data_IF_265784429640
#
_entry.id   IF_265784429640
#
_cell.length_a   1.000
_cell.length_b   1.000
_cell.length_c   1.000
_cell.angle_alpha   90.00
_cell.angle_beta   90.00
_cell.angle_gamma   90.00
#
_symmetry.space_group_name_H-M   'P 1'
#
loop_
_entity.id
_entity.type
_entity.pdbx_description
1 polymer ?
#
# COMPACT_ATOMS: atom_id res chain seq x y z
N UNK A 1 16.68 24.65 -7.42
CA UNK A 1 15.32 25.72 -8.16
C UNK A 1 15.46 25.45 -9.40
N UNK A 2 13.91 25.41 -9.79
CA UNK A 2 13.49 25.70 -11.29
C UNK A 2 13.75 26.80 -11.79
N UNK A 3 14.07 27.42 -12.71
CA UNK A 3 13.83 28.28 -13.48
C UNK A 3 12.73 28.70 -13.65
N UNK A 4 11.98 29.79 -12.44
CA UNK A 4 10.84 30.26 -12.34
C UNK A 4 10.59 31.06 -13.49
N UNK A 5 11.78 31.81 -14.12
CA UNK A 5 11.60 32.24 -15.24
C UNK A 5 11.01 31.98 -16.63
N UNK A 6 10.94 30.49 -17.13
CA UNK A 6 11.23 29.80 -18.27
C UNK A 6 9.36 29.34 -17.71
N UNK A 7 8.94 29.22 -16.50
CA UNK A 7 7.31 28.72 -16.41
C UNK A 7 6.28 29.68 -16.87
N UNK A 8 6.88 31.69 -16.37
CA UNK A 8 6.15 32.64 -16.84
C UNK A 8 5.54 32.88 -17.61
N UNK A 9 7.00 32.53 -18.72
CA UNK A 9 6.50 32.61 -20.28
C UNK A 9 5.45 31.56 -21.36
N UNK A 10 6.05 30.17 -20.47
CA UNK A 10 5.37 28.96 -20.69
C UNK A 10 3.73 29.06 -20.70
N UNK A 11 3.27 29.76 -19.41
CA UNK A 11 2.38 29.69 -18.53
C UNK A 11 0.96 30.89 -19.41
N UNK A 12 1.54 31.65 -20.12
CA UNK A 12 0.56 33.04 -20.39
C UNK A 12 0.20 32.47 -22.02
N UNK A 13 -0.82 33.06 -22.32
CA UNK A 13 -1.72 32.80 -23.75
C UNK A 13 -0.97 32.95 -24.63
N UNK A 14 -0.43 34.04 -24.73
CA UNK A 14 0.51 34.52 -25.92
C UNK A 14 1.94 34.99 -25.28
N UNK A 15 2.96 34.06 -26.32
CA UNK A 15 4.26 34.87 -26.16
C UNK A 15 4.83 36.01 -26.29
N UNK A 16 4.33 37.00 -26.45
CA UNK A 16 4.57 38.52 -26.45
C UNK A 16 3.81 39.45 -25.39
N UNK A 17 2.49 38.38 -24.12
CA UNK A 17 2.30 38.88 -22.62
C UNK A 17 3.14 37.81 -22.15
N UNK A 18 3.05 37.04 -22.54
CA UNK A 18 4.49 36.01 -21.63
C UNK A 18 5.81 36.97 -21.15
N UNK A 19 6.19 37.42 -22.40
CA UNK A 19 7.45 38.12 -22.21
C UNK A 19 7.22 39.46 -21.85
N UNK A 20 6.32 40.22 -21.69
CA UNK A 20 5.65 41.48 -20.95
C UNK A 20 5.75 40.95 -19.70
N UNK A 21 5.22 39.89 -19.01
CA UNK A 21 5.09 39.55 -17.41
C UNK A 21 6.17 39.47 -16.94
N UNK A 22 7.35 38.32 -18.01
CA UNK A 22 8.64 38.64 -17.28
C UNK A 22 9.40 39.63 -17.06
N UNK A 23 9.23 40.61 -18.33
CA UNK A 23 9.72 41.54 -18.04
C UNK A 23 9.16 42.59 -16.75
N UNK A 24 7.91 42.83 -16.43
CA UNK A 24 7.56 43.33 -15.28
C UNK A 24 7.67 42.38 -13.88
N UNK A 25 8.10 41.50 -13.64
CA UNK A 25 8.38 40.65 -12.99
C UNK A 25 9.92 40.84 -12.39
N UNK A 26 10.93 41.02 -13.84
CA UNK A 26 12.48 41.10 -13.29
C UNK A 26 12.30 42.74 -12.92
N UNK A 27 11.75 43.80 -13.79
CA UNK A 27 11.20 45.16 -12.80
C UNK A 27 10.65 45.03 -11.36
N UNK A 28 9.97 44.19 -10.86
CA UNK A 28 9.20 43.96 -9.66
C UNK A 28 10.54 43.43 -8.70
N UNK A 29 11.49 42.81 -9.37
CA UNK A 29 12.65 42.36 -7.81
C UNK A 29 13.11 43.77 -7.36
N UNK A 30 13.10 44.26 -6.10
CA UNK A 30 13.39 44.94 -5.32
C UNK A 30 14.93 44.85 -5.75
N UNK A 31 15.57 46.36 -6.21
CA UNK A 31 17.03 46.19 -6.35
C UNK A 31 17.29 46.39 -4.89
N UNK A 32 18.65 45.26 -4.59
CA UNK A 32 19.71 45.19 -3.96
C UNK A 32 18.90 44.61 -2.42
N UNK A 33 18.71 43.54 -2.24
CA UNK A 33 18.59 42.69 -1.25
C UNK A 33 17.41 42.73 -0.05
N UNK A 34 16.69 43.94 -0.79
CA UNK A 34 15.02 43.84 0.30
C UNK A 34 14.36 43.46 0.28
N UNK A 35 13.81 42.21 1.58
CA UNK A 35 12.66 41.54 1.25
C UNK A 35 11.81 42.03 1.48
N UNK A 36 10.82 41.66 0.75
CA UNK A 36 9.52 42.25 0.19
C UNK A 36 8.86 42.72 2.05
N UNK A 37 8.40 43.49 1.97
CA UNK A 37 8.06 44.39 3.13
C UNK A 37 6.64 43.28 3.44
N UNK A 38 6.52 42.68 4.31
CA UNK A 38 4.98 41.96 5.01
C UNK A 38 3.99 42.99 4.78
N UNK A 39 3.02 42.57 4.03
CA UNK A 39 1.68 43.23 3.35
C UNK A 39 1.33 43.20 4.73
N UNK A 40 0.97 44.84 5.25
CA UNK A 40 0.25 44.80 6.66
C UNK A 40 -1.44 44.96 6.32
N UNK A 41 -1.59 43.70 6.52
CA UNK A 41 -3.25 43.79 6.46
C UNK A 41 -3.84 44.58 7.64
N UNK A 42 -4.56 45.53 6.93
CA UNK A 42 -5.30 46.43 7.94
C UNK A 42 -6.74 45.78 8.09
N UNK A 43 -7.38 46.04 9.40
CA UNK A 43 -8.65 46.13 9.78
C UNK A 43 -9.78 46.11 8.50
N UNK A 44 -9.04 47.32 7.81
CA UNK A 44 -10.42 47.09 6.97
C UNK A 44 -10.03 45.99 5.67
N UNK A 45 -9.29 45.73 5.43
CA UNK A 45 -9.02 44.48 4.27
C UNK A 45 -9.50 43.24 5.03
N UNK A 46 -8.88 42.74 6.37
CA UNK A 46 -9.96 42.05 7.04
C UNK A 46 -11.08 41.75 6.72
N UNK A 47 -11.90 42.93 7.48
CA UNK A 47 -13.33 43.47 7.76
C UNK A 47 -14.09 42.98 6.12
N UNK A 48 -13.35 43.32 5.05
CA UNK A 48 -13.85 43.39 3.46
C UNK A 48 -13.59 41.52 3.16
N UNK A 49 -12.18 40.52 3.97
CA UNK A 49 -12.53 39.60 3.80
C UNK A 49 -13.32 38.86 4.44
N UNK A 50 -13.69 39.00 6.04
CA UNK A 50 -15.02 38.47 6.63
C UNK A 50 -16.32 38.73 6.07
N UNK A 51 -16.12 40.15 5.49
CA UNK A 51 -17.74 40.34 4.76
C UNK A 51 -18.00 39.99 3.40
N UNK A 52 -16.79 38.71 3.03
CA UNK A 52 -16.85 37.82 1.74
C UNK A 52 -17.60 36.95 1.97
N UNK A 53 -17.78 36.13 3.25
CA UNK A 53 -18.78 34.96 2.96
C UNK A 53 -19.67 35.36 4.31
N UNK A 54 -20.75 34.87 4.27
CA UNK A 54 -21.88 35.24 4.88
C UNK A 54 -21.80 34.15 6.16
N UNK A 55 -21.82 34.66 7.38
CA UNK A 55 -22.11 33.91 8.73
C UNK A 55 -22.77 32.82 8.67
N UNK A 56 -24.58 33.95 8.59
CA UNK A 56 -25.33 32.58 8.82
C UNK A 56 -25.58 31.89 7.94
N UNK A 57 -25.34 31.78 6.30
CA UNK A 57 -25.51 30.74 5.31
C UNK A 57 -24.20 29.77 5.15
N UNK A 58 -22.84 30.49 5.78
CA UNK A 58 -21.64 30.17 5.59
C UNK A 58 -21.47 29.72 3.91
N UNK A 59 -21.96 30.78 3.40
CA UNK A 59 -21.55 30.77 1.59
C UNK A 59 -20.87 31.90 1.15
N UNK A 60 -19.98 31.66 0.21
CA UNK A 60 -19.78 33.69 -0.03
C UNK A 60 -20.82 33.82 -0.73
N UNK A 61 -20.55 35.48 -0.15
CA UNK A 61 -21.62 36.55 -1.10
C UNK A 61 -21.31 36.76 -2.41
N UNK A 62 -20.23 36.48 -3.20
CA UNK A 62 -19.95 36.18 -4.31
C UNK A 62 -20.30 34.69 -5.03
N UNK A 63 -21.09 34.84 -6.33
CA UNK A 63 -21.61 33.59 -6.65
C UNK A 63 -20.90 32.98 -7.56
N UNK A 64 -19.84 33.67 -8.14
CA UNK A 64 -18.88 32.66 -8.77
C UNK A 64 -17.86 32.18 -8.19
N UNK A 65 -16.95 32.85 -6.86
CA UNK A 65 -16.37 31.96 -5.79
C UNK A 65 -17.17 30.70 -5.06
N UNK A 66 -18.22 30.85 -4.86
CA UNK A 66 -19.24 30.11 -4.22
C UNK A 66 -19.40 28.74 -5.49
N UNK A 67 -19.88 29.31 -6.38
CA UNK A 67 -19.74 27.85 -7.73
C UNK A 67 -18.41 27.18 -8.01
N UNK A 68 -17.31 27.92 -8.19
CA UNK A 68 -15.86 27.29 -8.10
C UNK A 68 -15.69 26.45 -6.72
N UNK A 69 -15.54 26.93 -5.59
CA UNK A 69 -15.69 25.76 -4.28
C UNK A 69 -16.67 24.98 -4.20
N UNK A 70 -17.85 25.21 -4.86
CA UNK A 70 -18.93 23.82 -4.82
C UNK A 70 -18.61 22.89 -5.63
N UNK A 71 -18.07 23.07 -6.93
CA UNK A 71 -17.66 22.50 -8.14
C UNK A 71 -16.62 21.71 -7.46
N UNK A 72 -15.64 22.33 -6.59
CA UNK A 72 -14.38 21.76 -5.83
C UNK A 72 -14.89 20.66 -4.82
N UNK A 73 -15.53 21.07 -3.95
CA UNK A 73 -16.23 19.89 -2.43
C UNK A 73 -17.10 18.90 -3.79
N UNK A 74 -17.88 19.01 -4.03
CA UNK A 74 -18.62 18.40 -4.92
C UNK A 74 -17.39 16.73 -5.77
N UNK A 75 -16.65 17.64 -6.77
CA UNK A 75 -15.22 16.80 -7.18
C UNK A 75 -14.14 15.93 -6.06
N UNK A 76 -14.36 16.68 -5.10
CA UNK A 76 -13.68 16.31 -4.04
C UNK A 76 -14.52 14.88 -2.86
N UNK A 77 -15.57 15.17 -3.38
CA UNK A 77 -16.44 14.13 -2.35
C UNK A 77 -16.70 13.44 -3.15
N UNK A 78 -16.88 12.96 -4.44
CA UNK A 78 -17.00 12.10 -5.71
C UNK A 78 -15.27 11.22 -5.60
N UNK A 79 -14.81 12.23 -5.26
CA UNK A 79 -13.74 11.41 -5.48
C UNK A 79 -13.21 10.23 -4.30
N UNK A 80 -13.92 11.33 -2.92
CA UNK A 80 -13.84 10.09 -2.05
C UNK A 80 -14.44 8.73 -1.67
N UNK A 81 -15.60 9.26 -2.44
CA UNK A 81 -16.73 8.21 -2.46
C UNK A 81 -16.55 6.93 -3.33
N UNK A 82 -16.00 7.37 -4.67
CA UNK A 82 -15.27 6.62 -6.02
C UNK A 82 -13.85 6.08 -4.94
N UNK A 83 -12.97 6.54 -4.08
CA UNK A 83 -11.60 5.54 -3.53
C UNK A 83 -12.64 4.40 -2.74
N UNK A 84 -13.32 5.06 -1.28
CA UNK A 84 -14.14 4.37 -0.69
C UNK A 84 -15.15 3.02 -0.94
N UNK A 85 -15.78 3.15 -2.11
CA UNK A 85 -16.47 2.48 -2.79
C UNK A 85 -15.52 1.24 -3.52
N UNK A 86 -14.25 1.89 -4.19
CA UNK A 86 -13.43 1.02 -4.60
C UNK A 86 -12.70 0.28 -3.56
N UNK A 87 -12.37 0.61 -2.31
CA UNK A 87 -11.56 -0.06 -1.28
C UNK A 87 -13.11 -1.19 -1.30
N UNK A 88 -14.22 -1.21 -1.02
CA UNK A 88 -15.13 -1.79 -0.28
C UNK A 88 -15.12 -2.79 -1.25
N UNK A 89 -15.15 -2.34 -2.44
CA UNK A 89 -15.02 -3.45 -3.35
C UNK A 89 -14.12 -4.15 -3.63
N UNK A 90 -12.66 -4.17 -3.01
CA UNK A 90 -11.13 -4.38 -3.02
C UNK A 90 -11.64 -5.68 -2.15
N UNK A 91 -12.56 -4.94 -0.85
CA UNK A 91 -12.33 -6.09 0.48
C UNK A 91 -14.10 -6.84 0.32
N UNK A 92 -15.00 -6.65 -0.51
CA UNK A 92 -16.05 -7.40 -0.77
C UNK A 92 -15.98 -8.20 -1.82
N UNK A 93 -17.29 -8.88 -1.94
CA UNK A 93 -17.56 -9.58 -3.34
C UNK A 93 -18.06 -8.88 -4.84
N UNK A 94 -16.83 -9.08 -5.47
CA UNK A 94 -16.74 -8.12 -6.68
C UNK A 94 -18.42 -8.58 -7.82
N UNK A 95 -19.07 -9.09 -7.36
CA UNK A 95 -20.18 -9.28 -8.01
C UNK A 95 -21.34 -9.01 -7.21
N UNK A 96 -22.68 -8.64 -7.63
CA UNK A 96 -23.41 -8.80 -7.14
C UNK A 96 -24.05 -10.50 -6.72
N UNK A 97 -24.47 -10.80 -5.56
CA UNK A 97 -24.92 -11.80 -5.40
C UNK A 97 -26.35 -12.60 -6.24
N UNK A 98 -27.25 -11.28 -5.89
CA UNK A 98 -28.48 -11.78 -6.72
C UNK A 98 -28.32 -11.68 -8.07
N UNK A 99 -27.60 -10.94 -8.77
CA UNK A 99 -27.75 -11.03 -10.11
C UNK A 99 -26.87 -11.38 -10.76
N UNK A 100 -25.61 -11.76 -10.24
CA UNK A 100 -24.36 -12.62 -10.47
C UNK A 100 -23.61 -11.62 -11.05
N UNK A 101 -24.57 -10.24 -11.87
CA UNK A 101 -23.32 -8.92 -12.29
C UNK A 101 -22.21 -8.49 -11.85
N UNK A 102 -21.01 -8.11 -12.66
CA UNK A 102 -20.24 -7.22 -11.99
C UNK A 102 -20.39 -6.29 -10.99
N UNK A 103 -20.16 -5.66 -9.71
CA UNK A 103 -20.52 -4.42 -9.54
C UNK A 103 -19.85 -3.24 -10.08
N UNK A 104 -18.33 -3.47 -10.82
CA UNK A 104 -18.01 -3.27 -11.62
C UNK A 104 -17.46 -3.35 -12.89
N UNK A 105 -17.62 -3.02 -14.08
CA UNK A 105 -16.75 -3.14 -15.41
C UNK A 105 -15.29 -3.03 -15.39
N UNK A 106 -14.46 -4.33 -15.60
CA UNK A 106 -13.23 -4.00 -15.66
C UNK A 106 -12.42 -2.77 -14.25
N UNK A 107 -12.61 -2.96 -13.41
CA UNK A 107 -11.28 -2.86 -12.30
C UNK A 107 -10.10 -3.25 -12.91
N UNK A 108 -9.25 -2.32 -13.39
CA UNK A 108 -7.72 -2.75 -13.15
C UNK A 108 -7.57 -3.27 -11.96
N UNK A 109 -6.54 -4.46 -11.44
CA UNK A 109 -5.92 -4.98 -10.69
C UNK A 109 -4.73 -3.70 -10.50
N UNK A 110 -5.08 -3.16 -9.79
CA UNK A 110 -3.75 -2.48 -8.94
C UNK A 110 -2.69 -3.34 -8.52
N UNK A 111 -2.20 -4.19 -8.84
CA UNK A 111 -1.30 -4.50 -8.58
C UNK A 111 -0.53 -4.35 -7.29
N UNK A 112 -0.66 -4.84 -5.86
CA UNK A 112 -0.25 -4.78 -5.04
C UNK A 112 0.79 -3.99 -4.90
N UNK A 113 1.70 -3.30 -5.22
CA UNK A 113 3.35 -3.16 -5.56
C UNK A 113 3.00 -2.17 -3.65
N UNK A 114 3.56 -2.89 -2.84
CA UNK A 114 4.06 -3.06 -1.77
C UNK A 114 5.46 -1.43 -1.81
N UNK A 115 5.03 -0.28 -2.12
CA UNK A 115 6.07 0.48 -2.13
C UNK A 115 5.89 0.81 -0.30
N UNK A 116 7.32 -0.57 -0.49
CA UNK A 116 7.84 -0.32 1.07
C UNK A 116 8.70 1.09 0.80
N UNK A 117 8.07 1.44 1.35
CA UNK A 117 8.85 3.33 1.65
C UNK A 117 10.59 2.76 1.98
N UNK A 118 11.07 3.16 1.06
CA UNK A 118 12.50 3.19 1.61
C UNK A 118 12.85 3.42 2.90
N UNK A 119 13.50 2.58 3.60
CA UNK A 119 13.55 3.03 4.68
C UNK A 119 14.09 4.62 5.01
N UNK A 120 13.43 5.99 5.33
CA UNK A 120 13.52 6.98 5.48
C UNK A 120 14.72 7.52 5.53
N UNK A 121 15.73 7.26 4.42
CA UNK A 121 16.86 7.16 3.96
C UNK A 121 17.06 9.40 4.69
N UNK A 122 17.41 9.26 5.99
CA UNK A 122 17.42 10.63 6.55
C UNK A 122 18.04 11.68 5.33
N UNK A 123 17.47 12.37 5.23
CA UNK A 123 18.07 13.49 3.71
C UNK A 123 19.44 13.83 4.09
N UNK A 124 20.21 12.65 3.41
CA UNK A 124 21.62 12.97 3.68
C UNK A 124 21.92 14.06 2.67
N UNK A 125 22.18 15.02 3.55
CA UNK A 125 22.27 16.63 2.92
C UNK A 125 23.67 16.21 2.59
N UNK A 126 23.53 15.84 0.91
CA UNK A 126 25.10 15.90 0.18
C UNK A 126 25.69 17.51 0.50
N UNK A 127 25.92 18.17 1.41
CA UNK A 127 26.85 18.94 1.68
C UNK A 127 28.07 18.71 1.87
N UNK A 128 28.90 18.69 1.73
CA UNK A 128 30.38 18.54 1.95
C UNK A 128 31.13 19.10 2.81
N UNK A 129 30.30 20.11 3.96
CA UNK A 129 30.77 21.00 4.82
C UNK A 129 30.02 20.32 6.02
N UNK A 130 30.55 21.05 6.80
CA UNK A 130 30.10 20.85 8.42
C UNK A 130 28.95 21.96 8.57
N UNK A 131 27.76 21.69 8.63
CA UNK A 131 26.71 23.05 8.54
C UNK A 131 27.10 24.00 10.40
N UNK A 132 27.83 23.79 11.04
CA UNK A 132 27.84 24.50 12.18
C UNK A 132 28.85 25.25 12.14
N UNK A 133 30.42 24.85 11.46
CA UNK A 133 31.55 25.26 10.92
C UNK A 133 31.53 26.10 9.80
N UNK A 134 30.89 25.44 8.90
CA UNK A 134 31.08 26.12 7.26
C UNK A 134 32.48 25.33 6.86
N UNK A 135 33.31 24.70 7.34
CA UNK A 135 34.60 24.01 6.77
C UNK A 135 34.38 22.84 6.26
N UNK A 136 34.89 21.83 5.28
CA UNK A 136 35.01 20.65 4.64
C UNK A 136 34.91 19.55 5.59
N UNK A 137 34.56 18.77 5.43
CA UNK A 137 34.30 17.31 6.13
C UNK A 137 35.76 16.51 6.20
N UNK A 138 36.84 17.18 4.95
CA UNK A 138 38.40 16.70 4.92
C UNK A 138 38.80 17.39 6.10
N UNK A 139 38.65 18.68 6.57
CA UNK A 139 39.31 19.11 7.62
C UNK A 139 38.40 18.86 9.17
N UNK A 140 37.52 19.55 9.01
CA UNK A 140 36.21 18.64 10.14
C UNK A 140 36.12 16.95 10.42
N UNK A 141 37.13 16.00 10.73
CA UNK A 141 36.26 15.23 10.94
C UNK A 141 37.09 14.58 12.48
N UNK A 142 35.88 14.25 13.91
CA UNK A 142 36.44 13.85 15.13
C UNK A 142 37.80 12.87 15.29
N UNK A 143 37.78 12.48 13.73
CA UNK A 143 39.27 11.46 13.57
C UNK A 143 40.68 11.98 13.10
N UNK A 144 41.45 11.98 13.58
CA UNK A 144 42.94 12.03 13.31
C UNK A 144 43.46 11.73 12.00
N UNK A 145 44.22 12.37 11.36
CA UNK A 145 44.41 12.39 9.60
C UNK A 145 44.26 10.73 9.11
N UNK A 146 45.49 10.27 9.87
CA UNK A 146 45.39 8.66 9.63
C UNK A 146 44.36 7.93 9.44
N UNK A 147 43.72 8.16 10.52
CA UNK A 147 42.37 7.50 11.08
C UNK A 147 41.09 7.81 10.35
N UNK A 148 40.98 8.85 9.76
CA UNK A 148 39.75 8.94 9.04
C UNK A 148 39.33 8.09 7.77
N UNK A 149 38.13 7.54 8.08
CA UNK A 149 37.64 6.36 6.98
C UNK A 149 37.40 6.98 5.58
N UNK A 150 37.36 6.40 4.50
CA UNK A 150 38.26 6.90 3.60
C UNK A 150 36.58 7.18 2.91
N UNK A 151 36.72 8.65 2.25
CA UNK A 151 35.31 8.68 1.56
C UNK A 151 34.35 8.03 1.00
N UNK A 152 33.47 7.32 0.98
CA UNK A 152 32.80 6.61 0.36
C UNK A 152 32.16 7.37 -1.42
N UNK A 153 32.74 6.52 -2.40
CA UNK A 153 33.33 7.02 -3.78
C UNK A 153 31.91 7.87 -4.17
N UNK A 154 31.56 9.57 -4.04
CA UNK A 154 30.60 9.46 -4.78
C UNK A 154 30.07 9.35 -5.91
N UNK A 155 28.94 9.14 -6.31
CA UNK A 155 28.28 8.65 -7.21
C UNK A 155 28.37 9.52 -8.52
N UNK A 156 28.71 9.05 -9.45
CA UNK A 156 29.64 10.04 -11.10
C UNK A 156 28.46 10.84 -10.94
N UNK A 157 28.10 12.24 -11.75
CA UNK A 157 27.20 12.71 -11.41
C UNK A 157 26.31 12.23 -12.51
N UNK A 158 24.92 12.15 -12.13
CA UNK A 158 24.39 11.09 -13.57
C UNK A 158 24.17 12.34 -14.96
N UNK A 159 24.93 11.83 -15.79
CA UNK A 159 24.44 12.93 -16.98
C UNK A 159 23.40 13.43 -16.71
N UNK A 160 23.39 14.46 -17.52
CA UNK A 160 21.92 15.17 -17.41
C UNK A 160 21.17 14.73 -18.32
N UNK A 161 20.08 14.20 -17.95
CA UNK A 161 18.33 13.11 -18.50
C UNK A 161 18.39 14.33 -19.84
N UNK A 162 19.32 13.70 -21.23
CA UNK A 162 18.77 14.07 -22.41
C UNK A 162 17.03 13.37 -22.47
N UNK A 163 16.41 14.85 -21.70
CA UNK A 163 14.93 14.36 -22.14
C UNK A 163 14.79 14.20 -23.90
N UNK A 164 13.52 13.25 -24.46
CA UNK A 164 13.20 13.32 -26.14
C UNK A 164 13.32 14.78 -26.74
N UNK A 165 13.08 15.47 -25.91
CA UNK A 165 13.16 16.96 -26.53
C UNK A 165 14.58 17.69 -26.48
N UNK A 166 15.46 17.19 -25.70
CA UNK A 166 16.39 17.89 -25.89
C UNK A 166 17.92 17.05 -26.62
N UNK A 167 17.52 16.32 -27.00
CA UNK A 167 18.65 15.01 -27.89
C UNK A 167 18.61 15.83 -28.83
N UNK A 168 19.79 16.07 -29.60
CA UNK A 168 19.90 15.89 -30.99
C UNK A 168 19.20 15.06 -31.83
N UNK A 169 18.51 15.78 -33.28
CA UNK A 169 17.66 15.07 -33.73
C UNK A 169 18.77 13.69 -34.96
N UNK A 170 18.81 12.58 -34.60
CA UNK A 170 20.01 11.98 -35.55
C UNK A 170 19.50 11.33 -36.80
N UNK A 171 17.98 11.41 -37.74
CA UNK A 171 17.82 11.81 -38.74
C UNK A 171 17.64 12.94 -39.36
N UNK A 172 18.10 13.66 -40.66
CA UNK A 172 17.88 14.51 -41.38
C UNK A 172 16.65 14.41 -42.21
N UNK A 173 15.76 14.96 -42.24
CA UNK A 173 14.07 14.99 -42.89
C UNK A 173 14.29 15.24 -44.59
N UNK A 174 15.26 16.36 -44.16
CA UNK A 174 15.28 17.27 -45.39
C UNK A 174 16.58 16.79 -46.76
N UNK A 175 17.47 15.79 -46.32
CA UNK A 175 18.64 15.11 -46.72
C UNK A 175 18.39 14.18 -46.59
N UNK A 176 17.25 13.14 -46.24
CA UNK A 176 17.12 11.84 -45.57
C UNK A 176 18.48 10.67 -44.92
N UNK A 177 19.47 11.39 -44.71
CA UNK A 177 19.91 11.14 -44.07
C UNK A 177 20.09 11.03 -42.66
N UNK A 178 20.84 10.05 -41.58
CA UNK A 178 21.59 10.15 -40.93
C UNK A 178 23.02 10.94 -40.97
N UNK A 179 22.81 11.87 -39.60
CA UNK A 179 23.81 12.64 -39.19
C UNK A 179 24.94 12.14 -38.86
N UNK A 180 25.22 10.64 -38.52
CA UNK A 180 26.43 10.01 -37.80
C UNK A 180 26.36 8.49 -39.10
N UNK A 181 27.15 8.05 -39.42
CA UNK A 181 27.18 6.68 -39.68
C UNK A 181 26.12 5.95 -40.48
N UNK A 182 25.41 7.18 -41.64
CA UNK A 182 24.23 6.58 -42.64
C UNK A 182 24.21 5.32 -43.16
N UNK A 183 25.54 5.00 -43.94
CA UNK A 183 25.65 3.93 -44.76
C UNK A 183 24.95 2.74 -44.26
N UNK A 184 25.82 2.60 -42.80
CA UNK A 184 25.58 1.35 -41.80
C UNK A 184 24.33 1.12 -40.94
N UNK A 185 23.61 2.59 -41.13
CA UNK A 185 22.86 2.33 -40.01
C UNK A 185 21.95 2.40 -41.31
N UNK A 186 21.72 2.34 -42.40
CA UNK A 186 20.60 2.40 -43.26
C UNK A 186 21.13 0.68 -43.96
N UNK A 187 22.15 -0.32 -43.67
CA UNK A 187 22.21 -1.58 -43.89
C UNK A 187 21.69 -2.23 -42.51
N UNK A 188 22.10 -1.71 -41.49
CA UNK A 188 21.31 -2.36 -39.88
C UNK A 188 20.12 -2.24 -40.42
N UNK A 189 19.41 -1.57 -40.40
CA UNK A 189 18.07 -1.14 -40.77
C UNK A 189 17.27 -1.83 -41.44
N UNK A 190 17.89 -1.63 -42.79
CA UNK A 190 17.24 -3.18 -43.84
C UNK A 190 17.41 -4.38 -43.51
N UNK A 191 18.31 -4.83 -43.09
CA UNK A 191 18.71 -6.33 -42.30
C UNK A 191 17.50 -6.62 -41.03
N UNK A 192 17.82 -5.91 -39.67
CA UNK A 192 16.38 -5.53 -39.36
C UNK A 192 15.02 -5.42 -39.56
N UNK A 193 14.61 -5.05 -40.37
CA UNK A 193 13.27 -4.93 -41.15
C UNK A 193 12.96 -6.28 -42.30
N UNK A 194 13.72 -6.67 -42.81
CA UNK A 194 14.31 -8.44 -43.70
C UNK A 194 13.76 -9.16 -42.31
N UNK A 195 14.21 -9.11 -41.00
CA UNK A 195 14.32 -10.05 -39.80
C UNK A 195 12.77 -9.85 -39.29
N UNK A 196 12.19 -8.72 -39.23
CA UNK A 196 11.23 -8.37 -38.52
C UNK A 196 10.27 -8.76 -39.63
N UNK A 197 9.98 -9.04 -40.90
CA UNK A 197 9.46 -9.49 -41.87
C UNK A 197 9.40 -11.03 -42.25
N UNK A 198 10.94 -11.99 -41.56
CA UNK A 198 10.90 -13.45 -41.90
C UNK A 198 10.26 -13.88 -40.73
N UNK A 199 10.68 -13.17 -39.30
CA UNK A 199 9.88 -13.19 -38.24
C UNK A 199 7.64 -13.36 -38.18
N UNK A 200 7.98 -12.04 -38.79
CA UNK A 200 5.89 -12.04 -39.00
C UNK A 200 5.09 -13.54 -40.27
N UNK A 201 6.34 -13.42 -40.93
CA UNK A 201 6.30 -14.26 -41.85
C UNK A 201 6.02 -16.16 -40.99
N UNK A 202 6.76 -16.19 -40.19
CA UNK A 202 6.73 -17.54 -39.35
C UNK A 202 5.48 -17.76 -38.13
N UNK A 203 5.45 -16.36 -37.71
CA UNK A 203 4.07 -16.29 -37.34
C UNK A 203 2.75 -16.74 -37.23
N UNK A 204 2.82 -16.52 -38.69
CA UNK A 204 1.34 -16.50 -39.26
C UNK A 204 1.49 -17.93 -40.14
N UNK A 205 2.74 -18.71 -40.27
CA UNK A 205 2.57 -19.58 -40.82
C UNK A 205 3.65 -20.79 -40.18
N UNK A 206 3.23 -20.89 -39.26
CA UNK A 206 3.51 -21.97 -38.37
C UNK A 206 3.68 -23.60 -38.49
N UNK A 207 2.29 -23.59 -38.83
CA UNK A 207 1.28 -24.79 -39.39
C UNK A 207 1.53 -25.21 -41.20
N UNK A 208 1.56 -26.30 -41.48
CA UNK A 208 1.21 -26.54 -42.88
C UNK A 208 -0.21 -27.67 -42.76
N UNK A 209 -1.33 -27.00 -43.32
CA UNK A 209 -2.36 -27.33 -43.23
C UNK A 209 -2.39 -28.47 -44.16
N UNK A 210 -1.27 -29.07 -45.34
CA UNK A 210 -1.50 -29.99 -46.27
C UNK A 210 -1.02 -31.51 -45.82
N UNK A 211 0.25 -31.09 -44.70
CA UNK A 211 0.61 -32.42 -44.04
C UNK A 211 0.37 -32.56 -42.25
N UNK A 212 -0.63 -31.41 -42.48
CA UNK A 212 -1.49 -31.37 -40.87
C UNK A 212 -0.11 -31.67 -39.55
N UNK A 213 0.95 -30.93 -40.03
CA UNK A 213 1.97 -31.01 -38.77
C UNK A 213 2.37 -29.43 -38.66
N UNK A 214 3.25 -29.12 -37.65
CA UNK A 214 3.81 -27.63 -38.03
C UNK A 214 5.55 -27.72 -38.22
N UNK A 215 5.96 -26.95 -39.20
CA UNK A 215 7.16 -26.71 -40.15
C UNK A 215 8.66 -27.20 -38.84
N UNK A 216 8.00 -26.62 -37.68
CA UNK A 216 8.64 -26.87 -36.79
C UNK A 216 8.90 -28.39 -35.69
N UNK A 217 9.90 -28.69 -36.02
CA UNK A 217 10.01 -30.70 -35.55
C UNK A 217 9.85 -30.80 -33.90
N UNK A 218 10.35 -29.26 -33.29
CA UNK A 218 10.19 -29.57 -31.56
C UNK A 218 9.04 -29.36 -31.20
N UNK A 219 8.30 -27.99 -32.01
CA UNK A 219 6.88 -27.79 -31.63
C UNK A 219 5.90 -28.86 -31.73
N UNK A 220 6.45 -29.59 -33.02
CA UNK A 220 5.42 -30.55 -33.35
C UNK A 220 5.69 -31.65 -32.25
N UNK A 221 6.45 -32.04 -31.84
CA UNK A 221 6.67 -33.32 -30.67
C UNK A 221 6.27 -32.77 -29.57
N UNK A 222 6.25 -31.22 -29.38
CA UNK A 222 5.61 -31.13 -27.73
C UNK A 222 4.08 -30.85 -27.90
N UNK A 223 3.48 -30.72 -29.58
CA UNK A 223 2.06 -30.70 -29.67
C UNK A 223 1.83 -31.81 -29.62
N UNK A 224 1.92 -33.29 -29.89
CA UNK A 224 2.15 -34.54 -29.74
C UNK A 224 2.14 -35.04 -28.52
N UNK A 225 3.31 -34.78 -27.80
CA UNK A 225 2.89 -35.12 -26.33
C UNK A 225 2.03 -34.79 -25.33
N UNK A 226 1.49 -33.04 -25.78
CA UNK A 226 0.79 -32.37 -25.18
C UNK A 226 -0.61 -33.49 -25.49
N UNK A 227 -1.54 -33.69 -26.78
CA UNK A 227 -2.24 -34.33 -27.33
C UNK A 227 -2.07 -36.00 -26.73
N UNK A 228 -1.24 -36.67 -26.85
CA UNK A 228 -1.27 -37.72 -25.79
C UNK A 228 -1.99 -37.77 -24.19
N UNK A 229 -0.95 -36.89 -23.62
CA UNK A 229 -1.64 -36.35 -22.39
C UNK A 229 -2.76 -36.36 -22.40
N UNK A 230 -3.40 -34.94 -23.17
CA UNK A 230 -4.67 -34.62 -23.23
C UNK A 230 -6.08 -36.23 -23.17
N UNK A 231 -5.16 -36.68 -23.83
CA UNK A 231 -6.25 -38.36 -24.55
C UNK A 231 -5.98 -39.03 -23.23
N UNK A 232 -4.93 -38.92 -22.39
CA UNK A 232 -4.55 -40.04 -20.95
C UNK A 232 -5.56 -38.98 -20.06
N UNK A 233 -5.31 -37.64 -20.09
CA UNK A 233 -6.80 -37.20 -19.20
C UNK A 233 -8.06 -37.22 -19.41
N UNK A 234 -8.57 -37.64 -20.82
CA UNK A 234 -9.71 -37.37 -20.98
C UNK A 234 -10.70 -38.19 -20.07
N UNK A 235 -11.07 -37.88 -19.52
CA UNK A 235 -12.15 -38.18 -18.26
C UNK A 235 -11.97 -37.97 -17.10
N UNK A 236 -10.99 -37.82 -16.71
CA UNK A 236 -10.31 -37.44 -15.27
C UNK A 236 -11.30 -36.05 -14.73
N UNK A 237 -11.31 -34.96 -15.59
CA UNK A 237 -12.04 -33.53 -15.23
C UNK A 237 -13.64 -34.20 -14.90
N UNK A 238 -14.45 -35.57 -15.52
CA UNK A 238 -15.50 -35.56 -15.73
C UNK A 238 -16.26 -34.75 -14.85
N UNK A 239 -15.85 -35.62 -13.53
CA UNK A 239 -16.28 -34.96 -12.22
C UNK A 239 -16.25 -33.30 -11.96
N UNK A 240 -14.79 -32.77 -12.26
CA UNK A 240 -15.22 -31.63 -12.37
C UNK A 240 -15.85 -30.42 -13.12
N UNK A 241 -16.26 -31.16 -14.00
CA UNK A 241 -17.64 -30.55 -15.12
C UNK A 241 -18.89 -30.63 -14.57
N UNK A 242 -19.38 -31.47 -13.66
CA UNK A 242 -20.31 -31.54 -12.54
C UNK A 242 -20.67 -30.16 -11.75
N UNK A 243 -21.92 -29.58 -11.86
CA UNK A 243 -22.56 -28.70 -10.96
C UNK A 243 -22.08 -28.90 -9.34
N UNK A 244 -21.02 -27.82 -8.87
CA UNK A 244 -20.70 -28.22 -7.31
C UNK A 244 -21.06 -28.65 -6.80
N UNK A 245 -22.88 -29.03 -6.65
CA UNK A 245 -23.30 -29.39 -5.07
C UNK A 245 -23.17 -30.85 -6.02
N UNK A 246 -23.50 -31.28 -7.15
CA UNK A 246 -23.45 -32.81 -7.35
C UNK A 246 -22.01 -33.30 -7.12
N UNK A 247 -20.85 -32.43 -7.73
CA UNK A 247 -19.46 -32.78 -7.59
C UNK A 247 -18.79 -32.75 -5.68
N UNK A 248 -19.55 -32.08 -5.22
CA UNK A 248 -19.35 -32.02 -3.73
C UNK A 248 -20.25 -33.47 -2.85
N UNK A 249 -21.08 -33.56 -4.11
CA UNK A 249 -21.91 -34.79 -3.33
C UNK A 249 -21.00 -35.93 -2.81
N UNK A 250 -21.28 -36.51 -1.69
CA UNK A 250 -20.99 -37.49 -0.58
C UNK A 250 -20.56 -39.13 -1.81
N UNK A 251 -22.22 -39.20 -2.61
CA UNK A 251 -22.04 -39.99 -3.35
C UNK A 251 -21.36 -40.38 -4.52
N UNK A 252 -20.47 -39.18 -4.90
CA UNK A 252 -19.39 -39.05 -6.08
C UNK A 252 -18.08 -39.83 -4.93
N UNK A 253 -17.96 -39.49 -3.96
CA UNK A 253 -16.74 -39.92 -3.29
C UNK A 253 -16.56 -41.13 -2.46
N UNK A 254 -18.15 -41.87 -2.13
CA UNK A 254 -18.13 -43.21 -1.96
C UNK A 254 -18.87 -44.05 -2.82
N UNK A 255 -18.59 -45.14 -3.25
CA UNK A 255 -19.31 -46.15 -3.61
C UNK A 255 -20.67 -46.56 -2.64
N UNK A 256 -21.47 -46.31 -3.04
CA UNK A 256 -22.87 -46.61 -2.12
C UNK A 256 -22.94 -48.10 -1.89
N UNK A 257 -22.56 -48.62 -2.72
CA UNK A 257 -23.00 -50.00 -2.37
C UNK A 257 -22.15 -51.13 -1.85
N UNK A 258 -20.35 -50.44 -1.62
CA UNK A 258 -19.57 -51.50 -0.98
C UNK A 258 -19.12 -50.02 0.59
N UNK A 259 -19.38 -49.22 0.52
CA UNK A 259 -19.12 -48.38 1.71
C UNK A 259 -17.45 -47.79 1.13
N UNK A 260 -16.72 -48.20 0.12
CA UNK A 260 -15.26 -48.03 -0.62
C UNK A 260 -14.86 -46.37 -0.60
N UNK A 261 -14.11 -45.88 -0.41
CA UNK A 261 -14.06 -44.44 -0.69
C UNK A 261 -13.37 -44.35 -2.38
N UNK A 262 -14.14 -44.44 -3.06
CA UNK A 262 -13.74 -43.76 -4.40
C UNK A 262 -12.63 -42.96 -4.82
N UNK A 263 -12.34 -41.49 -3.96
CA UNK A 263 -11.89 -40.72 -4.29
C UNK A 263 -11.44 -40.36 -2.67
N UNK A 264 -10.43 -40.62 -2.13
CA UNK A 264 -9.88 -40.08 -0.86
C UNK A 264 -9.49 -38.82 -0.58
N UNK A 265 -8.80 -38.24 -1.60
CA UNK A 265 -8.25 -36.81 -1.56
C UNK A 265 -9.04 -35.68 -1.81
N UNK A 266 -9.69 -35.86 -2.63
CA UNK A 266 -11.52 -34.91 -2.43
C UNK A 266 -11.87 -34.88 -1.04
N UNK A 267 -12.20 -36.46 -0.52
CA UNK A 267 -13.27 -36.36 0.88
C UNK A 267 -12.46 -35.20 1.71
N UNK A 268 -11.07 -35.14 1.70
CA UNK A 268 -10.05 -35.33 2.47
C UNK A 268 -10.16 -33.32 2.24
N UNK A 269 -10.17 -32.92 1.43
CA UNK A 269 -10.46 -31.35 1.41
C UNK A 269 -11.71 -30.96 1.74
N UNK A 270 -12.98 -32.15 1.49
CA UNK A 270 -14.35 -31.61 1.95
C UNK A 270 -14.52 -31.32 3.35
N UNK A 271 -13.77 -32.15 3.63
CA UNK A 271 -13.44 -32.39 5.61
C UNK A 271 -12.99 -30.75 6.05
N UNK A 272 -11.63 -30.88 5.07
CA UNK A 272 -10.57 -29.77 5.65
C UNK A 272 -11.08 -28.27 5.46
N UNK A 273 -12.22 -28.21 4.37
CA UNK A 273 -13.05 -26.95 3.94
C UNK A 273 -13.76 -26.57 5.16
N UNK A 274 -14.77 -27.83 5.92
CA UNK A 274 -15.73 -27.92 6.70
C UNK A 274 -14.89 -27.43 8.40
N UNK A 275 -14.13 -28.13 8.46
CA UNK A 275 -13.16 -27.86 9.61
C UNK A 275 -12.83 -26.27 9.69
N UNK A 276 -12.49 -25.81 8.49
CA UNK A 276 -11.57 -24.35 8.44
C UNK A 276 -13.05 -23.25 8.63
N UNK A 277 -14.08 -23.90 7.97
CA UNK A 277 -15.22 -22.95 8.55
C UNK A 277 -15.38 -23.06 9.61
N UNK A 278 -15.54 -24.02 10.69
CA UNK A 278 -15.52 -24.36 12.47
C UNK A 278 -14.74 -23.46 12.45
N UNK A 279 -13.20 -23.36 12.32
CA UNK A 279 -12.10 -23.19 12.92
C UNK A 279 -12.47 -21.58 12.92
N UNK A 280 -13.05 -20.82 11.73
CA UNK A 280 -13.10 -19.42 11.54
C UNK A 280 -14.18 -19.13 11.99
N UNK A 281 -15.44 -19.87 12.31
CA UNK A 281 -16.42 -19.48 13.76
C UNK A 281 -16.02 -19.34 14.68
N UNK A 282 -15.30 -20.56 15.23
CA UNK A 282 -15.18 -20.30 16.67
C UNK A 282 -13.64 -18.98 17.07
N UNK A 283 -12.89 -18.75 15.75
CA UNK A 283 -12.06 -17.68 16.00
C UNK A 283 -12.70 -16.06 16.06
N UNK A 284 -13.69 -16.33 15.38
CA UNK A 284 -14.74 -15.12 15.61
C UNK A 284 -15.54 -14.98 16.32
N UNK A 285 -15.61 -15.84 17.53
CA UNK A 285 -16.63 -15.52 18.86
C UNK A 285 -15.31 -15.20 19.69
N UNK A 286 -14.03 -15.44 19.57
CA UNK A 286 -12.97 -15.10 20.37
C UNK A 286 -12.36 -14.12 20.52
N UNK A 287 -12.13 -13.88 18.79
CA UNK A 287 -12.20 -12.04 18.49
C UNK A 287 -13.17 -11.05 19.01
N UNK A 288 -14.56 -11.38 18.82
CA UNK A 288 -15.56 -10.31 19.67
C UNK A 288 -15.22 -10.40 21.01
N UNK A 289 -15.32 -11.52 21.73
CA UNK A 289 -14.83 -11.32 23.34
C UNK A 289 -13.94 -10.51 23.22
N UNK A 290 -12.83 -10.72 22.92
CA UNK A 290 -11.41 -10.05 22.99
C UNK A 290 -11.81 -8.72 22.72
N UNK A 291 -12.69 -8.27 21.67
CA UNK A 291 -12.80 -7.04 20.86
C UNK A 291 -14.31 -6.03 22.38
N UNK A 292 -15.05 -6.93 23.03
CA UNK A 292 -15.33 -6.32 23.68
C UNK A 292 -15.24 -6.56 25.26
N UNK A 293 -14.18 -6.99 25.73
CA UNK A 293 -13.44 -6.76 26.76
C UNK A 293 -12.47 -5.48 26.90
N UNK A 294 -11.66 -5.62 25.56
CA UNK A 294 -11.33 -3.87 25.13
C UNK A 294 -12.34 -2.78 25.27
N UNK A 295 -13.19 -2.75 25.03
CA UNK A 295 -14.07 -1.84 24.67
C UNK A 295 -14.23 -1.21 26.21
N UNK A 296 -14.27 -2.66 26.69
CA UNK A 296 -15.04 -2.14 28.35
C UNK A 296 -13.97 -1.53 29.28
N UNK A 297 -12.73 -2.17 29.13
CA UNK A 297 -11.48 -1.27 29.75
C UNK A 297 -11.40 -0.22 29.18
N UNK A 298 -12.01 0.28 27.57
CA UNK A 298 -11.26 1.59 27.35
C UNK A 298 -12.25 2.51 27.98
N UNK A 299 -13.60 2.15 27.87
CA UNK A 299 -14.63 2.77 28.86
C UNK A 299 -14.34 3.06 30.27
N UNK A 300 -13.91 2.13 30.78
CA UNK A 300 -13.76 2.30 32.12
C UNK A 300 -11.94 3.16 32.59
N UNK A 301 -11.51 2.94 31.97
CA UNK A 301 -9.96 3.83 31.78
C UNK A 301 -10.87 5.55 31.31
N UNK A 302 -11.87 6.05 30.78
CA UNK A 302 -12.19 6.84 30.10
C UNK A 302 -12.77 7.31 31.25
N UNK A 303 -14.03 6.68 32.18
CA UNK A 303 -14.27 7.34 33.12
C UNK A 303 -13.65 7.66 34.43
N UNK A 304 -12.85 6.48 34.24
CA UNK A 304 -11.34 6.95 35.29
C UNK A 304 -10.63 8.36 35.07
N UNK A 305 -10.86 8.65 33.59
CA UNK A 305 -9.98 9.98 33.45
C UNK A 305 -10.68 11.17 33.64
N UNK A 306 -12.26 10.69 33.49
CA UNK A 306 -13.10 11.41 33.47
C UNK A 306 -13.48 12.02 35.05
N UNK A 307 -13.09 11.35 35.85
CA UNK A 307 -13.63 11.45 37.33
C UNK A 307 -12.45 11.65 38.00
N UNK A 308 -11.46 11.80 37.48
CA UNK A 308 -9.62 11.89 37.56
C UNK A 308 -9.39 13.52 37.32
N UNK A 309 -10.14 14.17 36.05
CA UNK A 309 -10.08 15.33 35.86
C UNK A 309 -11.45 16.62 36.46
N UNK A 310 -12.12 16.00 37.34
CA UNK A 310 -13.27 16.53 38.35
C UNK A 310 -12.37 17.30 39.67
N UNK A 311 -11.88 18.87 39.34
CA UNK A 311 -11.70 19.74 40.53
C UNK A 311 -12.20 19.34 41.50
N UNK A 312 -10.97 19.26 42.84
CA UNK A 312 -11.73 19.22 44.10
C UNK A 312 -12.60 20.33 44.30
N UNK A 313 -12.42 21.79 43.76
CA UNK A 313 -13.43 22.72 44.15
C UNK A 313 -14.50 22.68 43.67
N UNK A 314 -15.17 21.60 42.91
CA UNK A 314 -16.37 21.50 42.35
C UNK A 314 -17.00 20.73 43.48
N UNK A 315 -16.63 20.06 44.53
CA UNK A 315 -17.27 19.85 45.60
C UNK A 315 -16.94 20.74 47.01
N UNK A 316 -16.08 21.66 46.81
CA UNK A 316 -15.65 21.92 48.00
C UNK A 316 -17.06 22.54 49.10
N UNK A 317 -17.88 23.29 48.23
CA UNK A 317 -19.83 23.70 48.59
C UNK A 317 -19.78 22.59 49.16
N UNK A 318 -20.29 21.91 48.47
CA UNK A 318 -21.45 21.05 48.63
C UNK A 318 -20.99 19.69 50.34
N UNK A 319 -19.17 19.79 50.03
CA UNK A 319 -19.04 19.64 51.46
C UNK A 319 -18.71 19.84 52.50
N UNK A 320 -18.51 21.54 52.21
CA UNK A 320 -18.69 22.56 53.42
C UNK A 320 -20.19 22.32 53.82
N UNK A 321 -21.24 22.44 53.29
CA UNK A 321 -22.82 22.06 53.56
C UNK A 321 -22.93 21.36 53.87
N UNK A 322 -22.17 19.98 54.11
CA UNK A 322 -22.31 18.92 55.36
C UNK A 322 -23.82 18.16 54.87
N UNK A 323 -24.44 18.06 53.92
CA UNK A 323 -26.00 17.96 53.54
C UNK A 323 -26.43 17.73 52.30
N UNK A 324 -27.57 16.91 51.50
CA UNK A 324 -27.72 16.74 50.24
C UNK A 324 -28.79 17.70 50.44
N UNK A 325 -29.01 18.71 48.97
CA UNK A 325 -29.50 19.33 48.84
C UNK A 325 -31.57 18.94 48.60
N UNK A 326 -31.00 17.50 47.42
CA UNK A 326 -32.30 16.84 47.09
C UNK A 326 -32.80 16.32 48.08
N UNK A 327 -32.28 15.43 48.80
CA UNK A 327 -32.46 14.59 49.83
C UNK A 327 -32.41 14.98 51.60
N UNK A 328 -31.62 16.26 51.69
CA UNK A 328 -31.90 16.37 53.13
C UNK A 328 -31.17 15.84 54.16
N UNK A 329 -30.56 14.93 53.20
CA UNK A 329 -29.62 13.92 54.46
C UNK A 329 -28.58 13.98 55.06
N UNK A 330 -27.77 13.96 55.95
CA UNK A 330 -26.40 14.21 56.43
C UNK A 330 -24.98 13.43 55.52
N UNK A 331 -24.57 14.21 54.69
CA UNK A 331 -23.38 13.16 54.30
C UNK A 331 -22.72 11.62 54.94
N UNK A 332 -22.88 11.83 55.78
CA UNK A 332 -22.30 11.12 57.13
C UNK A 332 -23.21 10.05 57.10
N UNK A 333 -24.57 9.68 56.65
CA UNK A 333 -25.70 8.58 56.92
C UNK A 333 -25.90 7.55 55.62
N UNK A 334 -25.43 8.68 54.34
CA UNK A 334 -26.57 8.31 53.11
C UNK A 334 -25.19 8.20 51.93
N UNK A 335 -24.00 7.67 52.54
CA UNK A 335 -22.83 8.00 51.58
C UNK A 335 -22.16 9.74 51.17
N UNK A 336 -21.06 9.56 51.44
CA UNK A 336 -20.24 11.19 51.18
C UNK A 336 -20.61 10.98 49.91
N UNK A 337 -20.73 12.61 49.59
CA UNK A 337 -20.21 12.83 48.11
C UNK A 337 -19.03 11.92 47.23
N UNK A 338 -19.31 12.37 46.32
CA UNK A 338 -18.25 11.67 45.67
C UNK A 338 -16.96 11.86 45.76
N UNK A 339 -15.82 11.45 46.58
CA UNK A 339 -14.64 12.09 47.22
C UNK A 339 -13.79 12.76 46.26
N UNK A 340 -13.74 14.33 45.72
CA UNK A 340 -13.12 14.70 44.96
C UNK A 340 -11.87 13.78 44.48
N UNK A 341 -11.56 13.09 43.36
CA UNK A 341 -10.21 12.88 43.64
C UNK A 341 -9.32 12.81 43.26
N UNK A 342 -9.45 14.85 42.71
CA UNK A 342 -8.16 15.14 42.54
C UNK A 342 -7.84 16.04 43.96
N UNK A 343 -6.51 15.64 44.19
CA UNK A 343 -6.03 16.49 45.74
C UNK A 343 -5.91 18.08 46.21
N UNK A 344 -6.66 18.83 46.74
CA UNK A 344 -6.90 20.01 46.46
C UNK A 344 -5.33 20.22 46.08
N UNK A 345 -5.07 21.77 45.40
CA UNK A 345 -3.57 22.02 45.71
C UNK A 345 -2.61 22.40 46.49
N UNK A 346 -1.72 21.92 47.02
CA UNK A 346 -1.01 22.33 48.22
C UNK A 346 -0.33 23.47 48.34
N UNK A 347 -0.64 24.32 49.27
CA UNK A 347 -0.42 25.71 49.43
C UNK A 347 1.23 25.68 48.96
N UNK A 348 1.72 26.86 48.59
CA UNK A 348 3.04 27.20 48.88
C UNK A 348 4.09 26.72 49.92
N UNK A 349 3.26 26.63 51.20
CA UNK A 349 4.22 26.07 52.45
C UNK A 349 3.85 25.04 52.56
N UNK A 350 2.72 23.94 52.43
CA UNK A 350 2.91 22.62 52.11
C UNK A 350 3.45 22.03 51.31
N UNK A 351 3.90 22.76 50.25
CA UNK A 351 4.64 22.15 49.04
C UNK A 351 6.15 21.89 49.65
N UNK A 352 6.18 23.52 50.12
CA UNK A 352 7.85 23.24 50.82
C UNK A 352 8.15 22.16 52.31
N UNK A 353 6.92 22.53 52.67
CA UNK A 353 6.92 21.31 53.86
C UNK A 353 7.11 19.46 53.47
N UNK A 354 6.46 19.17 52.13
CA UNK A 354 6.54 17.93 51.48
C UNK A 354 7.45 17.53 50.73
N UNK A 355 8.32 18.99 50.49
CA UNK A 355 9.81 18.65 49.78
C UNK A 355 10.74 18.26 50.76
N UNK A 356 10.86 18.86 52.26
CA UNK A 356 11.10 19.13 53.52
C UNK A 356 11.19 17.31 53.76
N UNK A 357 10.00 16.98 53.72
CA UNK A 357 9.89 15.35 54.35
C UNK A 357 9.95 14.27 53.57
N UNK A 358 10.02 14.79 51.85
CA UNK A 358 10.66 13.88 50.91
C UNK A 358 11.78 13.75 51.20
N UNK A 359 12.68 14.36 51.20
CA UNK A 359 14.63 14.25 51.26
C UNK A 359 14.73 14.32 52.98
N UNK A 360 13.68 14.05 53.59
CA UNK A 360 14.17 13.51 54.74
C UNK A 360 13.95 11.44 54.49
N UNK A 361 12.89 10.93 54.23
CA UNK A 361 13.10 9.76 53.43
C UNK A 361 14.57 9.50 52.47
N UNK A 362 14.76 8.48 53.44
CA UNK A 362 15.88 7.33 52.92
C UNK A 362 15.47 6.90 51.51
N UNK A 363 16.15 6.99 50.32
CA UNK A 363 16.08 5.95 49.27
C UNK A 363 16.23 4.88 48.92
N UNK A 364 14.70 4.11 49.56
CA UNK A 364 14.40 2.81 49.12
C UNK A 364 14.93 2.36 48.40
N UNK A 365 15.41 1.40 48.65
CA UNK A 365 16.40 0.62 46.56
C UNK A 365 15.00 0.28 45.80
N UNK A 366 14.61 0.75 45.40
CA UNK A 366 13.80 0.97 43.76
C UNK A 366 14.48 0.03 43.32
N UNK A 367 14.02 -1.68 43.29
CA UNK A 367 14.64 -2.93 42.01
C UNK A 367 14.04 -2.09 41.40
N UNK A 368 15.04 -2.55 40.13
CA UNK A 368 14.85 -2.51 38.57
C UNK A 368 13.77 -3.17 38.59
N UNK A 369 12.47 -2.68 38.26
CA UNK A 369 11.45 -3.01 37.15
C UNK A 369 11.85 -3.95 35.63
N UNK A 370 12.28 -4.97 35.78
CA UNK A 370 13.04 -5.82 34.99
C UNK A 370 11.42 -5.92 34.20
N UNK A 371 11.44 -5.52 32.98
CA UNK A 371 10.92 -6.61 31.77
C UNK A 371 10.82 -7.33 32.52
N UNK A 372 8.87 -7.85 32.77
CA UNK A 372 7.94 -9.09 32.49
C UNK A 372 8.11 -9.18 30.98
N UNK A 373 8.68 -9.98 30.48
CA UNK A 373 8.44 -11.07 29.87
C UNK A 373 7.25 -11.48 29.93
N UNK A 374 6.23 -11.49 29.06
CA UNK A 374 5.08 -12.39 29.30
C UNK A 374 5.48 -13.89 29.06
N UNK A 375 5.89 -14.32 30.07
CA UNK A 375 6.36 -16.02 29.95
C UNK A 375 5.03 -16.78 29.75
N UNK A 376 4.03 -17.07 29.23
CA UNK A 376 3.11 -17.87 29.66
C UNK A 376 3.08 -18.91 30.17
N UNK A 377 2.63 -18.77 31.47
CA UNK A 377 2.25 -19.72 32.30
C UNK A 377 1.44 -21.35 31.64
N UNK A 378 2.28 -22.03 31.44
CA UNK A 378 2.07 -23.62 30.95
C UNK A 378 2.43 -24.70 32.25
N UNK A 379 1.36 -24.66 32.85
CA UNK A 379 1.35 -25.56 33.79
C UNK A 379 -0.03 -25.39 34.09
N UNK A 380 -0.71 -26.55 34.57
CA UNK A 380 -1.64 -28.08 34.09
C UNK A 380 -2.67 -28.58 34.60
N UNK A 381 -3.49 -28.70 34.24
CA UNK A 381 -4.94 -29.24 35.05
C UNK A 381 -4.63 -30.67 34.16
N UNK A 382 -4.22 -31.75 34.75
CA UNK A 382 -4.48 -32.91 34.35
C UNK A 382 -5.94 -33.06 34.29
N UNK A 383 -6.51 -33.96 33.36
CA UNK A 383 -7.83 -34.65 33.00
C UNK A 383 -7.04 -35.96 32.35
N UNK A 384 -7.33 -37.34 33.08
CA UNK A 384 -7.10 -38.29 32.61
C UNK A 384 -7.98 -38.75 32.14
N UNK A 385 -7.47 -39.70 30.66
CA UNK A 385 -8.22 -40.75 29.39
C UNK A 385 -7.45 -40.94 28.65
N UNK A 386 -6.90 -42.75 29.43
CA UNK A 386 -6.49 -43.65 28.68
C UNK A 386 -6.78 -43.99 27.88
N UNK A 387 -6.02 -44.40 26.93
CA UNK A 387 -5.92 -45.14 25.73
C UNK A 387 -4.33 -46.15 25.36
N UNK A 388 -4.55 -47.64 25.09
CA UNK A 388 -3.20 -47.95 26.12
C UNK A 388 -2.58 -48.62 24.22
N UNK A 389 -0.99 -48.38 24.74
CA UNK A 389 0.03 -48.70 23.43
C UNK A 389 0.75 -50.00 24.08
N UNK A 390 0.13 -50.91 22.72
CA UNK A 390 1.37 -51.92 22.32
C UNK A 390 0.54 -52.21 20.64
N UNK A 391 1.70 -52.64 19.73
CA UNK A 391 2.25 -54.14 19.41
C UNK A 391 3.42 -53.56 18.80
N UNK A 392 4.45 -54.05 18.86
CA UNK A 392 5.65 -54.30 17.64
C UNK A 392 5.13 -54.96 16.87
N UNK A 393 5.63 -55.10 15.72
CA UNK A 393 6.17 -56.08 15.10
C UNK A 393 6.83 -55.27 13.19
N UNK A 394 8.22 -55.95 14.02
CA UNK A 394 9.64 -56.16 12.84
C UNK A 394 9.62 -56.91 11.90
N UNK A 395 10.31 -56.54 10.63
CA UNK A 395 10.91 -57.44 9.49
C UNK A 395 10.01 -57.80 8.68
N UNK A 396 10.40 -57.22 7.04
CA UNK A 396 10.91 -57.87 6.12
C UNK A 396 10.76 -56.47 4.72
N UNK A 397 12.04 -56.37 4.55
CA UNK A 397 12.95 -56.64 3.70
C UNK A 397 12.74 -56.76 2.39
N UNK A 398 13.14 -55.93 1.56
CA UNK A 398 13.98 -56.11 0.01
C UNK A 398 13.70 -55.03 -0.97
N UNK A 399 15.38 -54.13 -1.38
CA UNK A 399 15.44 -54.52 -2.92
C UNK A 399 15.10 -53.37 -3.12
N UNK A 400 16.23 -51.89 -3.95
CA UNK A 400 17.18 -51.72 -5.08
C UNK A 400 17.56 -50.59 -5.14
N UNK A 401 18.94 -51.18 -5.15
CA UNK A 401 19.96 -49.96 -5.58
C UNK A 401 19.87 -48.67 -6.46
N UNK A 402 20.47 -47.78 -6.51
CA UNK A 402 21.32 -46.66 -7.49
C UNK A 402 20.95 -46.87 -9.12
N UNK A 403 21.12 -45.73 -9.86
CA UNK A 403 22.44 -45.33 -9.13
C UNK A 403 22.44 -43.57 -9.55
N UNK A 404 23.48 -42.90 -9.11
CA UNK A 404 23.53 -41.35 -9.49
C UNK A 404 24.68 -41.26 -11.02
N UNK A 405 24.16 -40.45 -11.19
CA UNK A 405 25.09 -39.76 -13.00
C UNK A 405 25.82 -38.60 -13.28
N UNK A 406 26.51 -38.83 -13.57
CA UNK A 406 27.75 -37.63 -13.00
C UNK A 406 27.77 -35.93 -13.92
N UNK A 407 28.57 -35.43 -12.70
CA UNK A 407 28.50 -33.87 -13.48
C UNK A 407 29.43 -34.05 -14.98
N UNK A 408 29.01 -33.20 -15.82
CA UNK A 408 29.96 -32.56 -17.06
C UNK A 408 29.68 -31.08 -17.18
N UNK A 409 30.87 -30.59 -17.45
CA UNK A 409 30.79 -28.78 -17.79
C UNK A 409 30.79 -28.73 -19.30
N UNK A 410 30.25 -27.87 -19.95
CA UNK A 410 30.08 -26.80 -20.71
C UNK A 410 29.51 -25.72 -20.43
N UNK A 411 30.50 -24.37 -20.05
CA UNK A 411 31.16 -23.39 -21.19
C UNK A 411 29.97 -22.63 -22.20
N UNK A 412 29.37 -21.88 -22.29
CA UNK A 412 28.45 -21.27 -22.75
C UNK A 412 27.65 -20.11 -22.50
N UNK A 413 28.04 -18.58 -22.83
CA UNK A 413 27.60 -17.58 -22.04
C UNK A 413 25.98 -17.23 -21.93
N UNK A 414 25.65 -16.74 -21.59
CA UNK A 414 23.55 -16.34 -22.52
C UNK A 414 23.79 -14.57 -21.86
N UNK A 415 24.02 -14.08 -23.08
CA UNK A 415 23.26 -12.40 -22.66
C UNK A 415 21.60 -12.24 -22.64
N UNK A 416 21.98 -11.62 -21.82
CA UNK A 416 20.37 -10.89 -21.05
C UNK A 416 19.64 -9.78 -21.79
N UNK A 417 19.12 -10.32 -22.73
CA UNK A 417 18.15 -9.42 -23.68
C UNK A 417 16.79 -9.62 -23.06
N UNK A 418 16.44 -8.10 -22.78
CA UNK A 418 15.09 -8.18 -21.97
C UNK A 418 14.10 -7.71 -22.68
N UNK A 419 13.35 -9.14 -23.53
CA UNK A 419 11.87 -8.09 -23.70
C UNK A 419 10.77 -8.05 -23.30
N UNK A 420 10.81 -6.67 -23.59
CA UNK A 420 9.29 -5.62 -23.17
C UNK A 420 8.39 -6.18 -23.95
N UNK A 421 7.04 -6.70 -23.22
CA UNK A 421 6.12 -6.95 -24.09
C UNK A 421 5.41 -5.86 -24.21
N UNK A 422 4.89 -4.69 -25.40
CA UNK A 422 3.68 -3.75 -25.39
C UNK A 422 2.66 -4.72 -26.00
N UNK A 423 1.94 -4.16 -25.30
CA UNK A 423 0.38 -4.42 -25.51
C UNK A 423 -0.39 -3.99 -26.66
N UNK A 424 -0.63 -4.38 -27.74
CA UNK A 424 -1.18 -3.84 -29.01
C UNK A 424 -2.55 -3.15 -28.26
N UNK A 425 -2.85 -2.52 -28.97
CA UNK A 425 -4.59 -2.01 -28.69
C UNK A 425 -5.36 -2.07 -29.98
N UNK A 426 -6.50 -2.69 -29.61
CA UNK A 426 -7.08 -3.05 -30.63
C UNK A 426 -7.85 -2.09 -31.14
N UNK A 427 -8.15 -1.98 -32.76
CA UNK A 427 -8.65 -1.12 -33.91
C UNK A 427 -9.79 -0.95 -33.83
N UNK A 428 -10.41 0.39 -33.46
CA UNK A 428 -11.41 0.97 -33.45
C UNK A 428 -12.39 0.54 -34.89
N UNK A 429 -13.63 -0.08 -34.37
CA UNK A 429 -14.71 -0.08 -35.34
C UNK A 429 -15.04 0.75 -36.27
N UNK A 430 -14.96 1.46 -37.32
CA UNK A 430 -15.68 2.20 -38.13
C UNK A 430 -17.18 1.90 -38.50
N UNK A 431 -18.05 2.48 -37.79
CA UNK A 431 -19.43 2.47 -38.29
C UNK A 431 -19.84 3.13 -39.55
N UNK A 432 -20.25 2.31 -40.63
CA UNK A 432 -20.62 3.13 -41.71
C UNK A 432 -22.22 3.45 -41.86
N UNK A 433 -22.18 4.64 -41.77
CA UNK A 433 -24.06 4.87 -41.58
C UNK A 433 -24.09 5.14 -43.15
N UNK A 434 -24.99 4.27 -44.07
CA UNK A 434 -25.60 4.57 -45.54
C UNK A 434 -26.75 5.43 -45.26
N UNK A 435 -26.63 6.39 -45.80
CA UNK A 435 -27.62 7.84 -46.45
C UNK A 435 -28.22 6.88 -47.83
N UNK A 436 -29.40 6.80 -47.82
CA UNK A 436 -30.34 6.58 -49.08
C UNK A 436 -30.56 8.38 -49.16
N UNK A 437 -29.81 8.55 -50.64
CA UNK A 437 -30.66 9.80 -51.03
C UNK A 437 -31.24 9.26 -52.26
N UNK A 438 -32.54 9.35 -52.50
CA UNK A 438 -33.15 9.48 -54.17
C UNK A 438 -32.82 10.82 -55.03
N UNK A 439 -32.63 10.47 -56.07
CA UNK A 439 -33.08 11.25 -56.87
C UNK A 439 -33.08 10.29 -58.11
#
# INVERSE_FOLDING_TARGET
MGNIDLDVVKNAPSWSEGIRRYQEQKREHPAGGETRKPQYITKFLMSRQEAMVNPITQKFNDDQTEQVVKRMEETSIAKTLNRAWDTQLFREQHFDIVTQAAKRGHIHEKVYKQILKPPSLVTATHTDYNIISGKGFHEHHWAPLDRRPPRPASPQKKQQFLTALNRPREYDILTNQYTKNHEERAKWEMDRNREEIVQKYWETRNFDAVTCSFYDKDKEAAFQEHMKDKHLNQGSSAINKLPPTLAASESLMYDICTGVVRDPVRLQQIIDADNSILHARAGKIEKEKSLREKSIQKNQLFLDRKLARIAHERYAKTVARGYDIVNLADYDTVGHPPFPQTKARKSLWEFHESLRNETARTPEPHWNNSFQSVESTNAGNQRTSTIPSRLDLSALDSRKSKPQTAQSASHGGTDRTRSTSRASSLSSLRVRSGGFNRD
#
